data_IF_916775893760
#
_entry.id   IF_916775893760
#
_cell.length_a   1.000
_cell.length_b   1.000
_cell.length_c   1.000
_cell.angle_alpha   90.00
_cell.angle_beta   90.00
_cell.angle_gamma   90.00
#
_symmetry.space_group_name_H-M   'P 1'
#
loop_
_entity.id
_entity.type
_entity.pdbx_description
1 polymer ?
#
# COMPACT_ATOMS: atom_id res chain seq x y z
N UNK A 1 -8.91 -14.65 22.47
CA UNK A 1 -8.73 -13.62 21.21
C UNK A 1 -9.27 -14.15 20.56
N UNK A 2 -10.35 -12.63 19.74
CA UNK A 2 -11.38 -13.26 18.96
C UNK A 2 -11.61 -14.22 17.89
N UNK A 3 -12.28 -14.62 17.61
CA UNK A 3 -12.40 -15.62 16.32
C UNK A 3 -12.74 -14.41 15.12
N UNK A 4 -12.79 -13.61 15.28
CA UNK A 4 -13.23 -12.30 13.97
C UNK A 4 -11.19 -12.35 13.69
N UNK A 5 -10.56 -12.17 15.02
CA UNK A 5 -9.10 -12.04 14.41
C UNK A 5 -8.35 -13.30 13.77
N UNK A 6 -8.64 -14.13 13.86
CA UNK A 6 -8.43 -15.09 13.23
C UNK A 6 -8.85 -15.74 11.71
N UNK A 7 -9.95 -14.86 11.30
CA UNK A 7 -10.75 -15.10 10.18
C UNK A 7 -9.64 -14.29 8.98
N UNK A 8 -9.91 -15.38 7.92
CA UNK A 8 -9.35 -14.61 6.50
C UNK A 8 -9.86 -12.86 6.35
N UNK A 9 -11.31 -12.39 6.49
CA UNK A 9 -11.35 -11.55 6.08
C UNK A 9 -11.26 -10.33 7.43
N UNK A 10 -10.53 -10.51 8.33
CA UNK A 10 -9.71 -9.14 8.56
C UNK A 10 -8.36 -8.81 8.69
N UNK A 11 -7.99 -10.09 7.69
CA UNK A 11 -6.38 -10.19 6.72
C UNK A 11 -7.11 -9.34 5.83
N UNK A 12 -8.25 -9.05 4.92
CA UNK A 12 -8.17 -8.53 3.91
C UNK A 12 -8.52 -7.16 4.00
N UNK A 13 -9.80 -6.53 5.21
CA UNK A 13 -9.68 -5.45 5.63
C UNK A 13 -8.56 -4.66 6.31
N UNK A 14 -7.79 -5.31 6.88
CA UNK A 14 -6.69 -4.37 6.95
C UNK A 14 -5.83 -4.14 6.56
N UNK A 15 -5.60 -5.59 5.28
CA UNK A 15 -4.63 -5.12 3.85
C UNK A 15 -5.31 -3.79 3.38
N UNK A 16 -6.26 -3.85 2.96
CA UNK A 16 -7.32 -3.19 1.77
C UNK A 16 -6.64 -1.44 2.51
N UNK A 17 -7.25 -1.37 3.62
CA UNK A 17 -6.84 -0.08 4.47
C UNK A 17 -5.62 0.09 4.99
N UNK A 18 -4.53 -0.84 4.97
CA UNK A 18 -3.07 -0.13 4.89
C UNK A 18 -2.78 0.20 3.62
N UNK A 19 -3.20 -0.51 2.50
CA UNK A 19 -2.95 0.04 1.07
C UNK A 19 -3.27 1.74 0.88
N UNK A 20 -4.85 1.70 1.44
CA UNK A 20 -5.52 3.41 1.09
C UNK A 20 -4.87 3.77 2.14
N UNK A 21 -4.43 3.85 2.89
CA UNK A 21 -3.60 5.23 4.36
C UNK A 21 -2.68 5.01 4.12
N UNK A 22 -1.57 3.92 3.58
CA UNK A 22 -0.33 4.13 3.33
C UNK A 22 -0.11 4.86 1.97
N UNK A 23 -1.36 4.65 1.21
CA UNK A 23 -1.01 5.71 -0.25
C UNK A 23 -1.31 6.83 0.04
N UNK A 24 -2.19 7.45 1.18
CA UNK A 24 -2.54 8.73 1.27
C UNK A 24 -1.56 9.27 2.05
N UNK A 25 -1.01 8.88 3.10
CA UNK A 25 0.38 8.85 4.21
C UNK A 25 1.48 9.06 3.27
N UNK A 26 1.93 8.12 1.80
CA UNK A 26 3.28 8.69 1.22
C UNK A 26 2.78 10.27 0.21
N UNK A 27 1.67 10.29 -0.02
CA UNK A 27 1.27 11.47 -0.77
C UNK A 27 1.49 12.66 -0.10
N UNK A 28 0.80 12.35 1.11
CA UNK A 28 0.62 13.62 2.25
C UNK A 28 2.28 14.22 2.26
N UNK A 29 3.01 12.72 2.90
CA UNK A 29 5.01 13.49 2.54
C UNK A 29 5.41 14.08 1.45
N UNK A 30 5.48 13.41 0.45
CA UNK A 30 5.83 14.03 -0.84
C UNK A 30 5.57 15.68 -0.92
N UNK A 31 3.70 15.96 -0.85
CA UNK A 31 3.34 16.47 -0.73
C UNK A 31 4.19 18.24 0.24
N UNK A 32 3.93 17.63 1.33
CA UNK A 32 5.20 18.19 2.41
C UNK A 32 6.60 18.59 1.92
N UNK A 33 7.25 17.43 1.34
CA UNK A 33 8.65 17.46 0.87
C UNK A 33 8.67 18.58 -0.39
N UNK A 34 7.55 18.63 -0.96
CA UNK A 34 7.74 19.51 -2.13
C UNK A 34 7.59 21.43 -1.80
N UNK A 35 6.36 21.20 -0.86
CA UNK A 35 6.46 22.58 0.11
C UNK A 35 7.18 23.03 0.26
N UNK A 36 8.46 22.51 0.96
CA UNK A 36 9.81 22.71 1.62
C UNK A 36 10.52 23.02 0.57
N UNK A 37 10.58 23.06 -0.60
CA UNK A 37 11.22 23.27 -1.63
C UNK A 37 12.36 21.83 -1.71
N UNK A 38 12.43 20.87 -0.84
CA UNK A 38 13.16 19.53 -0.49
C UNK A 38 13.12 18.54 -2.28
N UNK A 39 11.90 18.69 -2.70
CA UNK A 39 11.69 18.25 -3.68
C UNK A 39 10.70 19.25 -4.98
N UNK A 40 10.92 18.75 -6.34
CA UNK A 40 10.22 19.41 -7.24
C UNK A 40 8.82 18.63 -7.29
N UNK A 41 7.61 18.92 -7.07
CA UNK A 41 7.02 18.32 -8.16
C UNK A 41 6.36 18.69 -9.09
N UNK A 42 6.50 17.94 -10.00
CA UNK A 42 6.49 18.46 -11.02
C UNK A 42 5.13 17.66 -12.12
N UNK A 43 4.54 18.64 -12.75
CA UNK A 43 2.97 18.30 -12.78
C UNK A 43 3.66 17.64 -14.61
N UNK A 44 4.94 17.56 -14.74
CA UNK A 44 5.16 16.81 -16.55
C UNK A 44 5.33 15.82 -16.49
N UNK A 45 6.20 14.99 -17.03
CA UNK A 45 6.58 13.38 -16.99
C UNK A 45 7.18 12.49 -15.76
N UNK A 46 8.17 13.85 -15.01
CA UNK A 46 7.92 13.05 -13.85
C UNK A 46 6.88 12.93 -12.48
N UNK A 47 5.55 13.38 -12.84
CA UNK A 47 4.29 13.47 -12.28
C UNK A 47 3.78 11.88 -12.16
N UNK A 48 4.03 10.97 -13.23
CA UNK A 48 3.80 9.43 -13.34
C UNK A 48 4.55 8.60 -12.46
N UNK A 49 5.78 9.11 -12.71
CA UNK A 49 6.76 8.09 -12.03
C UNK A 49 6.90 8.29 -10.19
N UNK A 50 6.30 9.94 -9.92
CA UNK A 50 6.26 10.27 -8.57
C UNK A 50 4.79 9.55 -8.28
N UNK A 51 3.62 9.55 -9.09
CA UNK A 51 2.62 8.55 -8.66
C UNK A 51 2.80 7.34 -8.36
N UNK A 52 3.62 6.55 -9.22
CA UNK A 52 4.09 4.99 -9.37
C UNK A 52 4.57 4.88 -8.31
N UNK A 53 5.74 5.72 -7.57
CA UNK A 53 6.44 5.53 -6.33
C UNK A 53 5.54 5.39 -5.44
N UNK A 54 4.65 6.08 -4.99
CA UNK A 54 3.42 6.43 -3.67
C UNK A 54 2.75 5.06 -3.80
N UNK A 55 2.17 4.74 -5.04
CA UNK A 55 1.70 4.07 -4.95
C UNK A 55 2.20 2.53 -4.39
N UNK A 56 3.58 2.46 -4.68
CA UNK A 56 4.18 1.16 -5.00
C UNK A 56 4.35 1.11 -2.93
N UNK A 57 4.88 2.39 -2.15
CA UNK A 57 5.57 2.96 -1.15
C UNK A 57 4.07 2.32 -0.23
N UNK A 58 2.86 3.23 -1.06
CA UNK A 58 1.76 2.88 -0.15
C UNK A 58 1.37 0.95 -0.02
N UNK A 59 1.48 0.02 -1.31
CA UNK A 59 1.05 -1.40 -0.98
C UNK A 59 1.91 -1.58 0.26
N UNK A 60 3.98 -1.42 0.17
CA UNK A 60 4.50 -1.66 1.11
C UNK A 60 3.83 -1.49 2.35
N UNK A 61 2.92 -0.35 2.82
CA UNK A 61 2.54 -0.07 4.59
C UNK A 61 1.33 -1.74 4.52
N UNK A 62 1.28 -2.73 3.53
CA UNK A 62 0.76 -4.56 4.16
C UNK A 62 1.34 -4.96 5.21
N UNK A 63 3.02 -4.78 5.24
CA UNK A 63 3.87 -5.80 6.09
C UNK A 63 3.63 -5.10 7.28
N UNK A 64 2.61 -4.17 7.64
CA UNK A 64 2.29 -3.52 8.75
C UNK A 64 1.54 -4.68 9.41
N UNK A 65 0.14 -4.70 9.00
CA UNK A 65 -0.70 -5.93 9.21
C UNK A 65 -0.49 -7.28 9.24
N UNK A 66 0.59 -7.66 8.11
CA UNK A 66 1.39 -8.89 8.13
C UNK A 66 1.95 -9.02 9.24
N UNK A 67 2.79 -8.28 10.05
CA UNK A 67 3.40 -8.33 10.50
C UNK A 67 2.58 -8.40 12.12
N UNK A 68 1.97 -7.51 12.19
CA UNK A 68 1.04 -7.81 13.16
C UNK A 68 0.30 -9.18 13.46
N UNK A 69 -0.59 -9.61 12.30
CA UNK A 69 -1.14 -10.86 12.30
C UNK A 69 0.24 -11.93 12.80
N UNK A 70 1.27 -11.80 11.80
CA UNK A 70 2.00 -13.22 12.59
C UNK A 70 2.68 -13.36 13.58
N UNK A 71 2.89 -11.98 14.40
CA UNK A 71 3.33 -12.51 15.43
C UNK A 71 1.95 -12.67 16.41
N UNK A 72 0.76 -12.38 16.00
CA UNK A 72 -0.59 -13.14 16.81
C UNK A 72 -1.11 -14.30 16.59
N UNK A 73 -0.25 -15.39 15.57
CA UNK A 73 -0.09 -16.54 14.87
C UNK A 73 -1.40 -16.51 14.28
N UNK A 74 -1.84 -15.90 13.62
CA UNK A 74 -3.52 -15.74 12.77
C UNK A 74 -3.30 -15.87 11.65
N UNK A 75 -3.01 -17.02 10.78
CA UNK A 75 -2.26 -17.39 9.59
C UNK A 75 -3.63 -16.96 8.40
N UNK A 76 -4.36 -17.44 8.87
CA UNK A 76 -5.67 -16.92 7.73
C UNK A 76 -5.76 -15.50 7.41
N UNK A 77 -5.88 -14.73 8.75
CA UNK A 77 -5.44 -13.20 9.11
C UNK A 77 -4.72 -12.51 8.01
N UNK A 78 -3.25 -13.16 8.26
CA UNK A 78 -2.23 -13.00 7.27
C UNK A 78 -2.22 -13.35 5.76
N UNK A 79 -2.90 -14.63 5.51
CA UNK A 79 -3.07 -15.12 3.83
C UNK A 79 -4.53 -13.30 3.00
N UNK A 80 -5.16 -13.31 4.09
CA UNK A 80 -5.83 -12.31 3.57
C UNK A 80 -4.88 -10.96 3.35
N UNK A 81 -4.32 -10.48 4.45
CA UNK A 81 -3.57 -9.59 4.34
C UNK A 81 -2.27 -9.81 2.22
N UNK A 82 -2.00 -11.08 2.16
CA UNK A 82 -1.26 -11.38 1.54
C UNK A 82 -2.13 -11.61 -0.32
N UNK A 83 -3.06 -12.02 0.16
CA UNK A 83 -4.44 -11.76 -1.35
C UNK A 83 -4.34 -10.20 -1.40
N UNK A 84 -4.66 -9.32 -1.02
CA UNK A 84 -4.43 -7.52 -0.99
C UNK A 84 -3.24 -6.84 -1.30
N UNK A 85 -1.46 -8.12 -1.18
CA UNK A 85 -0.89 -7.53 -1.53
C UNK A 85 -0.95 -7.83 -2.93
N UNK A 86 -1.22 -8.61 -3.21
CA UNK A 86 -0.69 -9.32 -4.96
C UNK A 86 -2.16 -8.46 -5.32
N UNK A 87 -3.23 -8.76 -4.98
CA UNK A 87 -4.33 -7.91 -5.99
C UNK A 87 -3.92 -6.52 -6.42
N UNK A 88 -3.85 -5.60 -5.51
CA UNK A 88 -3.18 -4.22 -5.08
C UNK A 88 -1.69 -4.08 -6.00
N UNK A 89 -1.16 -5.11 -5.96
CA UNK A 89 0.04 -5.19 -7.09
C UNK A 89 -0.18 -5.02 -8.57
N UNK A 90 -1.21 -6.33 -8.87
CA UNK A 90 -1.65 -6.80 -9.96
C UNK A 90 -2.21 -5.39 -10.71
N UNK A 91 -3.25 -4.80 -10.18
CA UNK A 91 -3.89 -3.66 -10.70
C UNK A 91 -2.99 -2.38 -10.47
N UNK A 92 -1.95 -2.37 -9.68
CA UNK A 92 -0.65 -1.27 -10.28
C UNK A 92 0.14 -1.60 -11.76
N UNK A 93 0.25 -2.61 -11.89
CA UNK A 93 0.60 -3.15 -13.08
C UNK A 93 0.37 -2.93 -14.09
N UNK A 94 -1.59 -3.65 -14.32
CA UNK A 94 -2.06 -3.09 -15.14
C UNK A 94 -1.99 -1.82 -15.00
N UNK A 95 -2.63 -1.01 -14.42
CA UNK A 95 -2.82 0.45 -14.40
C UNK A 95 -1.33 1.37 -14.97
N UNK A 96 -0.34 1.27 -14.64
CA UNK A 96 1.00 1.55 -15.17
C UNK A 96 1.85 1.05 -16.31
N UNK A 97 1.12 0.04 -16.91
CA UNK A 97 1.90 -0.83 -18.31
C UNK A 97 2.46 -0.21 -19.13
N UNK A 98 1.16 0.84 -19.91
CA UNK A 98 1.94 1.59 -20.95
C UNK A 98 2.99 2.11 -20.00
N UNK A 99 3.01 2.38 -19.01
CA UNK A 99 3.98 4.07 -18.56
C UNK A 99 5.54 2.70 -18.22
N UNK A 100 5.40 1.50 -17.79
CA UNK A 100 6.42 0.63 -17.83
C UNK A 100 6.98 -0.16 -19.10
N UNK A 101 6.40 -0.21 -20.36
CA UNK A 101 6.77 -0.61 -20.96
C UNK A 101 6.34 0.12 -22.43
#
# INVERSE_FOLDING_TARGET
MNKFSKSIWSGIIAGVFATIVGSALIKMLFEFLAQSGMIQWNNGIFSIQQERTIFVLGIMFNFIPFQYFKIKGAEKAMNGVVIITILATAIWIIYYYKSLF
#
